data_IF_568389048396
#
_entry.id   IF_568389048396
#
_cell.length_a   1.000
_cell.length_b   1.000
_cell.length_c   1.000
_cell.angle_alpha   90.00
_cell.angle_beta   90.00
_cell.angle_gamma   90.00
#
_symmetry.space_group_name_H-M   'P 1'
#
loop_
_entity.id
_entity.type
_entity.pdbx_description
1 polymer ?
#
# COMPACT_ATOMS: atom_id res chain seq x y z
N UNK A 1 -3.67 -5.01 9.37
CA UNK A 1 -1.89 -5.12 8.57
C UNK A 1 -1.81 -6.87 8.95
N UNK A 2 -1.31 -7.49 7.89
CA UNK A 2 -1.08 -8.97 7.94
C UNK A 2 0.46 -9.19 8.95
N UNK A 3 -0.40 -9.98 9.91
CA UNK A 3 0.97 -10.00 11.37
C UNK A 3 2.10 -11.37 11.08
N UNK A 4 1.36 -11.94 10.06
CA UNK A 4 2.51 -12.78 9.52
C UNK A 4 3.11 -12.78 8.45
N UNK A 5 4.27 -13.89 8.00
CA UNK A 5 4.80 -13.87 6.73
C UNK A 5 4.88 -15.40 6.46
N UNK A 6 4.65 -15.63 5.29
CA UNK A 6 4.91 -16.75 4.66
C UNK A 6 6.26 -17.14 4.73
N UNK A 7 7.03 -18.92 5.40
CA UNK A 7 8.58 -19.11 4.86
C UNK A 7 8.74 -19.06 3.91
N UNK A 8 10.06 -19.29 3.73
CA UNK A 8 10.71 -19.36 2.44
C UNK A 8 9.92 -21.01 1.44
N UNK A 9 9.93 -21.52 2.08
CA UNK A 9 9.00 -23.35 1.82
C UNK A 9 7.99 -23.12 2.46
N UNK A 10 6.41 -22.54 2.04
CA UNK A 10 5.39 -22.71 2.82
C UNK A 10 4.73 -24.09 2.42
N UNK A 11 4.42 -24.60 3.44
CA UNK A 11 3.44 -26.20 3.18
C UNK A 11 1.96 -25.45 3.54
N UNK A 12 1.21 -26.18 2.50
CA UNK A 12 -0.02 -25.71 2.58
C UNK A 12 -0.62 -26.70 3.77
N UNK A 13 -0.27 -27.60 4.15
CA UNK A 13 -0.78 -28.83 5.02
C UNK A 13 -0.76 -28.10 6.29
N UNK A 14 0.54 -27.61 6.51
CA UNK A 14 0.64 -26.66 7.86
C UNK A 14 -0.28 -25.53 7.74
N UNK A 15 -0.84 -25.11 6.69
CA UNK A 15 -1.83 -23.79 6.73
C UNK A 15 -3.41 -24.24 7.16
N UNK A 16 -3.26 -25.39 6.07
CA UNK A 16 -4.63 -26.51 6.62
C UNK A 16 -4.60 -26.47 8.08
N UNK A 17 -3.55 -26.87 8.51
CA UNK A 17 -3.57 -27.53 10.06
C UNK A 17 -4.24 -25.86 11.16
N UNK A 18 -3.37 -25.11 10.71
CA UNK A 18 -3.77 -23.59 11.51
C UNK A 18 -4.74 -23.54 11.62
N UNK A 19 -5.13 -23.37 9.82
CA UNK A 19 -7.19 -23.24 9.99
C UNK A 19 -8.30 -23.97 11.27
N UNK A 20 -7.57 -25.88 10.59
CA UNK A 20 -8.30 -26.52 11.90
C UNK A 20 -8.01 -26.68 13.25
N UNK A 21 -7.14 -25.80 13.93
CA UNK A 21 -6.33 -25.53 15.55
C UNK A 21 -6.92 -24.40 15.98
N UNK A 22 -7.38 -23.54 14.68
CA UNK A 22 -8.02 -22.01 14.97
C UNK A 22 -9.61 -22.36 15.10
N UNK A 23 -10.04 -23.47 14.25
CA UNK A 23 -11.55 -24.02 14.88
C UNK A 23 -11.57 -24.50 16.21
N UNK A 24 -10.93 -26.12 16.28
CA UNK A 24 -10.97 -26.04 17.65
C UNK A 24 -10.80 -25.03 19.14
N UNK A 25 -9.92 -23.89 19.04
CA UNK A 25 -9.44 -23.01 20.02
C UNK A 25 -11.13 -22.21 20.13
N UNK A 26 -10.97 -21.75 18.53
CA UNK A 26 -12.74 -21.28 18.90
C UNK A 26 -13.53 -21.91 19.30
N UNK A 27 -14.02 -23.49 19.41
CA UNK A 27 -14.59 -24.39 20.01
C UNK A 27 -14.05 -24.11 21.46
N UNK A 28 -13.21 -24.37 21.75
CA UNK A 28 -12.71 -24.58 22.84
C UNK A 28 -13.20 -23.57 24.08
N UNK A 29 -13.51 -21.92 23.13
CA UNK A 29 -13.86 -20.86 23.68
C UNK A 29 -12.20 -20.31 24.26
N UNK A 30 -11.21 -19.75 23.61
CA UNK A 30 -10.01 -19.10 23.79
C UNK A 30 -10.09 -18.10 23.45
N UNK A 31 -9.79 -17.30 24.23
CA UNK A 31 -9.51 -15.83 24.24
C UNK A 31 -9.25 -15.48 22.85
N UNK A 32 -7.76 -15.94 22.31
CA UNK A 32 -6.67 -15.95 21.41
C UNK A 32 -7.62 -16.04 20.34
N UNK A 33 -8.25 -17.00 19.93
CA UNK A 33 -9.12 -17.28 18.88
C UNK A 33 -10.15 -16.39 18.60
N UNK A 34 -10.89 -15.62 19.77
CA UNK A 34 -11.67 -14.50 19.47
C UNK A 34 -11.27 -13.37 19.19
N UNK A 35 -9.93 -13.36 19.52
CA UNK A 35 -8.75 -11.81 18.98
C UNK A 35 -8.72 -12.05 17.61
N UNK A 36 -8.12 -12.84 16.86
CA UNK A 36 -7.56 -13.75 15.70
C UNK A 36 -8.93 -13.20 14.73
N UNK A 37 -9.80 -13.97 15.10
CA UNK A 37 -11.56 -13.68 14.46
C UNK A 37 -11.60 -12.47 13.90
N UNK A 38 -11.89 -11.58 15.49
CA UNK A 38 -11.98 -10.23 15.21
C UNK A 38 -11.33 -9.03 14.42
N UNK A 39 -10.09 -9.42 14.29
CA UNK A 39 -8.70 -9.05 13.38
C UNK A 39 -9.05 -9.92 12.48
N UNK A 40 -8.90 -10.55 12.06
CA UNK A 40 -8.54 -11.32 10.36
C UNK A 40 -10.09 -11.55 9.77
N UNK A 41 -11.49 -11.33 10.10
CA UNK A 41 -12.28 -12.37 9.93
C UNK A 41 -13.34 -10.50 9.50
N UNK A 42 -13.91 -10.99 8.45
CA UNK A 42 -14.93 -9.85 8.31
C UNK A 42 -16.12 -9.28 8.79
N UNK A 43 -16.63 -10.56 9.37
CA UNK A 43 -17.94 -10.90 9.82
C UNK A 43 -17.91 -10.07 11.31
N UNK A 44 -16.78 -10.09 11.78
CA UNK A 44 -16.17 -9.78 13.72
C UNK A 44 -15.55 -9.05 14.07
N UNK A 45 -15.44 -8.43 13.16
CA UNK A 45 -14.30 -6.66 12.95
C UNK A 45 -15.17 -5.55 13.68
N UNK A 46 -16.22 -6.15 14.44
CA UNK A 46 -17.32 -5.15 15.69
C UNK A 46 -17.85 -6.21 16.52
N UNK A 47 -17.28 -6.93 16.88
CA UNK A 47 -18.31 -8.31 17.30
C UNK A 47 -17.38 -8.50 18.97
N UNK A 48 -18.17 -8.48 20.25
CA UNK A 48 -17.53 -8.78 21.21
C UNK A 48 -17.12 -10.21 21.18
N UNK A 49 -16.10 -10.63 22.19
CA UNK A 49 -15.67 -12.07 22.57
C UNK A 49 -17.08 -13.08 22.75
N UNK A 50 -17.88 -12.20 23.35
CA UNK A 50 -19.32 -13.14 23.86
C UNK A 50 -19.74 -13.27 22.43
N UNK A 51 -19.93 -12.76 21.35
CA UNK A 51 -20.67 -12.79 20.26
C UNK A 51 -19.97 -13.71 19.46
N UNK A 52 -18.89 -13.77 19.30
CA UNK A 52 -17.38 -14.32 18.58
C UNK A 52 -17.56 -15.66 19.05
N UNK A 53 -17.43 -15.87 20.26
CA UNK A 53 -17.77 -17.44 20.86
C UNK A 53 -18.92 -18.36 20.52
N UNK A 54 -20.44 -17.51 20.85
CA UNK A 54 -21.44 -17.53 20.13
C UNK A 54 -21.92 -18.36 18.77
N UNK A 55 -21.05 -17.79 18.03
CA UNK A 55 -21.35 -18.45 16.76
C UNK A 55 -20.86 -19.26 16.10
N UNK A 56 -21.18 -19.48 15.27
CA UNK A 56 -21.01 -20.68 14.28
C UNK A 56 -19.59 -20.58 13.40
N UNK A 57 -18.71 -21.26 13.74
CA UNK A 57 -17.37 -20.81 12.94
C UNK A 57 -17.34 -22.29 11.98
N UNK A 58 -16.97 -22.34 10.53
CA UNK A 58 -16.85 -22.80 9.47
C UNK A 58 -15.47 -22.87 9.58
N UNK A 59 -15.25 -24.18 9.06
CA UNK A 59 -13.74 -24.43 8.40
C UNK A 59 -13.29 -23.49 7.36
N UNK A 60 -13.90 -22.76 6.32
CA UNK A 60 -13.94 -21.97 5.26
C UNK A 60 -13.93 -20.01 6.08
N UNK A 61 -14.52 -19.68 7.34
CA UNK A 61 -14.43 -18.15 8.22
C UNK A 61 -12.94 -19.04 8.72
N UNK A 62 -11.99 -19.84 9.28
CA UNK A 62 -11.37 -20.40 10.00
C UNK A 62 -9.93 -20.18 8.65
N UNK A 63 -10.41 -20.57 7.36
CA UNK A 63 -9.48 -20.62 6.61
C UNK A 63 -9.09 -18.99 6.19
N UNK A 64 -10.38 -18.06 5.85
CA UNK A 64 -10.43 -17.05 5.34
C UNK A 64 -9.33 -16.00 6.30
N UNK A 65 -9.72 -16.18 8.13
CA UNK A 65 -8.72 -15.65 8.97
C UNK A 65 -7.44 -15.53 8.60
N UNK A 66 -7.22 -17.28 8.89
CA UNK A 66 -5.36 -17.43 8.31
C UNK A 66 -4.76 -16.71 6.98
N UNK A 67 -5.66 -16.81 5.90
CA UNK A 67 -5.30 -16.11 4.86
C UNK A 67 -4.95 -14.97 4.81
N UNK A 68 -5.82 -14.17 5.74
CA UNK A 68 -5.85 -12.77 5.90
C UNK A 68 -4.67 -12.20 7.12
N UNK A 69 -4.43 -12.97 7.66
CA UNK A 69 -3.15 -13.15 8.82
C UNK A 69 -1.89 -13.27 7.69
N UNK A 70 -2.31 -13.62 7.01
CA UNK A 70 -0.49 -13.44 5.85
C UNK A 70 -0.85 -12.53 4.80
N UNK A 71 -1.81 -11.85 4.68
CA UNK A 71 -1.84 -11.07 3.87
C UNK A 71 -2.73 -11.33 2.47
N UNK A 72 -3.45 -12.64 1.87
CA UNK A 72 -4.15 -12.68 1.34
C UNK A 72 -5.88 -12.36 1.49
N UNK A 73 -6.51 -11.92 0.58
CA UNK A 73 -7.93 -11.96 0.57
C UNK A 73 -8.48 -13.07 0.55
N UNK A 74 -8.26 -13.79 0.56
CA UNK A 74 -9.05 -15.31 0.17
C UNK A 74 -7.93 -16.53 0.02
N UNK A 75 -8.43 -17.16 1.12
CA UNK A 75 -7.77 -18.97 1.03
C UNK A 75 -7.31 -19.52 -0.66
N UNK A 76 -8.36 -19.42 -1.59
CA UNK A 76 -7.94 -19.52 -2.77
C UNK A 76 -6.39 -18.71 -3.24
N UNK A 77 -6.01 -18.05 -3.05
CA UNK A 77 -5.46 -16.66 -3.42
C UNK A 77 -4.14 -17.41 -2.49
N UNK A 78 -4.06 -17.56 -0.98
CA UNK A 78 -2.88 -18.15 -0.43
C UNK A 78 -2.50 -19.22 -0.85
N UNK A 79 -3.82 -20.41 -1.05
CA UNK A 79 -3.18 -21.85 -1.72
C UNK A 79 -2.68 -21.33 -3.22
N UNK A 80 -3.07 -20.70 -3.90
CA UNK A 80 -2.29 -20.76 -5.15
C UNK A 80 -1.60 -20.05 -5.11
N UNK A 81 -0.80 -19.37 -4.28
CA UNK A 81 0.97 -18.83 -3.61
C UNK A 81 1.51 -20.25 -3.30
N UNK A 82 0.54 -20.84 -2.48
CA UNK A 82 1.65 -22.28 -1.96
C UNK A 82 1.93 -23.13 -3.24
N UNK A 83 0.82 -23.03 -3.71
CA UNK A 83 0.80 -24.57 -5.05
C UNK A 83 2.02 -24.12 -6.38
N UNK A 84 1.97 -22.76 -6.60
CA UNK A 84 2.90 -22.13 -7.28
C UNK A 84 3.99 -21.21 -6.99
N UNK A 85 4.72 -21.89 -6.80
CA UNK A 85 6.25 -20.67 -6.36
C UNK A 85 6.26 -19.86 -7.33
N UNK A 86 6.65 -20.35 -8.37
CA UNK A 86 6.71 -19.54 -9.96
C UNK A 86 6.14 -17.98 -10.43
N UNK A 87 4.87 -18.76 -10.19
CA UNK A 87 3.59 -17.75 -10.49
C UNK A 87 2.98 -16.67 -9.48
N UNK A 88 3.69 -16.48 -8.46
CA UNK A 88 3.35 -15.59 -8.02
C UNK A 88 3.85 -13.76 -7.72
N UNK A 89 3.39 -12.86 -8.78
CA UNK A 89 4.10 -11.20 -8.81
C UNK A 89 4.30 -11.32 -7.68
N UNK A 90 4.55 -12.02 -6.33
CA UNK A 90 4.91 -11.40 -5.08
C UNK A 90 6.70 -11.09 -5.49
N UNK A 91 7.23 -11.75 -5.99
CA UNK A 91 8.43 -11.71 -6.38
C UNK A 91 8.90 -10.50 -7.81
N UNK A 92 7.92 -10.53 -8.36
CA UNK A 92 8.11 -9.59 -9.08
C UNK A 92 8.27 -7.80 -8.80
N UNK A 93 8.71 -7.02 -9.22
CA UNK A 93 8.75 -5.64 -8.93
C UNK A 93 7.52 -5.12 -8.84
N UNK A 94 6.55 -4.25 -8.42
CA UNK A 94 5.63 -3.47 -7.91
C UNK A 94 4.91 -3.26 -9.20
N UNK A 95 5.44 -3.16 -10.11
CA UNK A 95 4.71 -2.83 -11.24
C UNK A 95 4.19 -3.46 -12.44
N UNK A 96 5.66 -4.44 -12.30
CA UNK A 96 5.08 -5.65 -13.15
C UNK A 96 3.79 -6.46 -12.79
N UNK A 97 3.58 -6.43 -11.44
CA UNK A 97 2.19 -7.25 -10.71
C UNK A 97 1.46 -6.51 -11.43
N UNK A 98 0.65 -5.22 -11.56
CA UNK A 98 -0.21 -4.56 -12.42
C UNK A 98 -0.92 -4.95 -13.10
N UNK A 99 -2.10 -5.75 -12.86
CA UNK A 99 -2.96 -6.81 -14.19
C UNK A 99 -3.81 -5.83 -14.97
N UNK A 100 -4.18 -4.59 -14.98
CA UNK A 100 -4.37 -3.40 -15.81
C UNK A 100 -3.39 -3.23 -17.04
N UNK A 101 -3.50 -3.30 -18.19
CA UNK A 101 -2.35 -3.02 -19.14
C UNK A 101 -2.50 -0.84 -19.23
N UNK A 102 -3.81 -0.91 -19.10
CA UNK A 102 -3.69 0.41 -18.99
C UNK A 102 -3.06 1.67 -17.95
N UNK A 103 -3.11 0.75 -16.62
CA UNK A 103 -2.36 1.17 -15.91
C UNK A 103 -0.87 1.07 -15.49
N UNK A 104 -0.67 0.00 -16.31
CA UNK A 104 0.79 -0.10 -16.21
C UNK A 104 1.34 0.59 -17.34
N UNK A 105 1.07 0.38 -18.40
CA UNK A 105 1.38 1.81 -19.64
C UNK A 105 1.67 2.94 -18.64
N UNK A 106 0.87 3.63 -18.01
CA UNK A 106 0.72 4.79 -17.30
C UNK A 106 2.19 4.60 -16.43
N UNK A 107 2.03 3.76 -15.69
CA UNK A 107 3.15 4.03 -14.55
C UNK A 107 4.93 3.58 -15.41
N UNK A 108 4.79 2.66 -16.22
CA UNK A 108 6.20 2.81 -17.52
C UNK A 108 6.46 4.49 -17.94
N UNK A 109 4.80 4.98 -18.63
CA UNK A 109 5.78 6.62 -18.86
C UNK A 109 6.12 7.14 -17.91
N UNK A 110 5.43 7.18 -16.90
CA UNK A 110 5.80 7.93 -15.62
C UNK A 110 7.27 7.94 -15.60
N UNK A 111 7.60 6.41 -15.16
CA UNK A 111 9.24 5.51 -14.94
C UNK A 111 10.21 6.08 -16.19
N UNK A 112 9.93 5.97 -16.89
CA UNK A 112 10.63 7.04 -18.42
C UNK A 112 10.68 8.09 -18.50
N UNK A 113 9.59 9.10 -18.04
CA UNK A 113 9.95 10.53 -17.97
C UNK A 113 8.62 11.02 -19.18
N UNK A 114 8.13 9.99 -19.86
CA UNK A 114 7.76 10.52 -20.91
C UNK A 114 6.18 11.38 -20.52
N UNK A 115 6.15 12.21 -20.32
CA UNK A 115 5.47 13.37 -19.96
C UNK A 115 4.38 13.47 -20.59
N UNK A 116 4.57 13.87 -22.22
CA UNK A 116 3.84 13.41 -22.76
C UNK A 116 2.99 12.57 -23.54
N UNK A 117 3.49 11.82 -23.62
CA UNK A 117 2.86 10.07 -23.84
C UNK A 117 2.00 10.02 -22.43
N UNK A 118 2.55 10.48 -21.52
CA UNK A 118 1.46 10.05 -20.01
C UNK A 118 0.57 11.17 -20.30
N UNK A 119 0.63 12.45 -20.65
CA UNK A 119 -0.67 13.09 -21.20
C UNK A 119 -1.87 12.43 -22.02
N UNK A 120 -0.81 12.20 -22.94
CA UNK A 120 -2.21 11.97 -24.30
C UNK A 120 -2.76 10.35 -23.87
N UNK A 121 -2.29 9.19 -22.90
CA UNK A 121 -2.68 8.46 -22.29
C UNK A 121 -3.81 8.39 -21.39
N UNK A 122 -3.43 9.44 -20.14
CA UNK A 122 -4.66 9.98 -19.82
C UNK A 122 -5.31 10.50 -19.81
N UNK A 123 -5.60 11.02 -21.02
CA UNK A 123 -6.45 11.88 -22.30
C UNK A 123 -7.74 10.77 -22.50
N UNK A 124 -6.99 9.14 -23.13
CA UNK A 124 -7.58 8.37 -23.23
C UNK A 124 -8.01 7.79 -22.32
N UNK A 125 -7.91 7.46 -21.43
CA UNK A 125 -7.99 7.00 -19.64
C UNK A 125 -8.32 8.05 -18.81
N UNK A 126 -9.65 8.94 -18.86
CA UNK A 126 -9.59 9.78 -17.63
C UNK A 126 -9.31 9.02 -16.21
N UNK A 127 -10.14 7.72 -16.16
CA UNK A 127 -10.28 6.83 -14.78
C UNK A 127 -9.08 6.59 -14.35
N UNK A 128 -7.37 6.73 -14.71
CA UNK A 128 -6.05 6.11 -14.44
C UNK A 128 -5.77 7.19 -12.95
N UNK A 129 -5.99 8.38 -13.22
CA UNK A 129 -5.46 9.46 -12.51
C UNK A 129 -5.51 8.78 -10.76
N UNK A 130 -6.94 8.65 -10.49
CA UNK A 130 -7.20 8.03 -9.45
C UNK A 130 -7.72 7.09 -9.25
N UNK A 131 -7.51 5.96 -10.52
CA UNK A 131 -7.49 3.99 -9.94
C UNK A 131 -6.89 4.16 -8.94
N UNK A 132 -6.85 3.30 -8.01
CA UNK A 132 -6.08 2.39 -6.94
C UNK A 132 -5.76 1.09 -7.75
N UNK A 133 -4.61 0.45 -8.01
CA UNK A 133 -4.06 -0.86 -7.70
C UNK A 133 -4.17 -1.67 -6.54
N UNK A 134 -4.52 -2.86 -6.59
CA UNK A 134 -4.17 -3.50 -5.28
C UNK A 134 -2.87 -4.56 -5.15
N UNK A 135 -2.05 -4.09 -4.57
CA UNK A 135 -1.30 -5.18 -4.23
C UNK A 135 -1.18 -6.38 -3.13
N UNK A 136 -1.08 -7.56 -3.07
CA UNK A 136 -1.43 -8.35 -2.29
C UNK A 136 0.44 -8.54 -1.29
N UNK A 137 0.02 -9.17 0.27
CA UNK A 137 0.76 -9.21 0.75
C UNK A 137 0.90 -7.84 1.94
N UNK A 138 -0.34 -7.32 2.24
CA UNK A 138 -0.46 -5.99 3.07
C UNK A 138 0.88 -5.65 3.32
N UNK A 139 1.46 -5.08 2.66
CA UNK A 139 2.64 -3.86 2.58
C UNK A 139 1.61 -2.62 3.03
N UNK A 140 2.73 -1.38 3.27
CA UNK A 140 1.85 0.30 3.55
C UNK A 140 1.93 0.38 1.65
N UNK A 141 2.27 -0.04 0.87
CA UNK A 141 1.83 0.59 -0.26
C UNK A 141 0.84 -0.70 -1.57
N UNK A 142 -0.13 -1.15 -0.66
CA UNK A 142 -1.21 -2.13 -0.95
C UNK A 142 -2.07 -1.63 -1.78
N UNK A 143 -2.53 -0.49 -1.80
CA UNK A 143 -3.30 0.11 -2.47
C UNK A 143 -3.17 1.41 -3.34
N UNK A 144 -1.88 1.52 -3.98
CA UNK A 144 -1.32 2.51 -4.46
C UNK A 144 -2.49 3.36 -5.80
N UNK A 145 -2.44 4.54 -6.11
CA UNK A 145 -2.63 5.61 -6.76
C UNK A 145 -1.78 6.05 -8.23
N UNK A 146 -2.15 6.02 -9.29
CA UNK A 146 -0.52 6.46 -9.77
C UNK A 146 0.24 7.33 -9.54
N UNK A 147 -0.44 8.58 -8.96
CA UNK A 147 0.44 9.29 -8.40
C UNK A 147 1.55 9.33 -7.24
N UNK A 148 1.33 7.78 -6.73
CA UNK A 148 2.25 7.69 -5.63
C UNK A 148 3.09 7.01 -6.04
N UNK A 149 3.45 6.38 -7.16
CA UNK A 149 4.55 6.01 -7.81
C UNK A 149 5.83 6.87 -8.16
N UNK A 150 5.34 8.25 -8.24
CA UNK A 150 6.38 9.11 -8.46
C UNK A 150 7.12 9.46 -7.45
N UNK A 151 6.85 8.48 -6.02
CA UNK A 151 7.50 9.19 -5.10
C UNK A 151 8.94 7.64 -5.18
N UNK A 152 8.80 7.11 -5.55
CA UNK A 152 9.57 5.80 -5.99
C UNK A 152 9.87 5.29 -4.41
N UNK A 153 9.02 4.64 -3.67
CA UNK A 153 8.61 4.44 -2.22
C UNK A 153 7.76 3.52 -2.10
N UNK A 154 7.57 2.07 -2.50
CA UNK A 154 8.83 1.23 -2.27
C UNK A 154 9.41 1.56 -3.55
N UNK A 155 10.98 1.42 -3.34
CA UNK A 155 12.00 1.74 -4.33
C UNK A 155 11.84 0.35 -5.13
N UNK A 156 11.84 0.82 -6.46
CA UNK A 156 11.29 -0.11 -7.47
C UNK A 156 12.59 -0.22 -8.41
N UNK A 157 13.31 0.25 -9.25
CA UNK A 157 14.29 1.09 -9.81
C UNK A 157 15.12 2.15 -9.17
N UNK A 158 15.24 2.66 -7.87
CA UNK A 158 16.52 3.20 -7.21
C UNK A 158 16.63 4.75 -8.11
N UNK A 159 15.92 5.12 -9.22
CA UNK A 159 16.11 6.86 -9.66
C UNK A 159 14.80 6.82 -9.96
N UNK A 160 14.65 8.12 -10.02
CA UNK A 160 13.49 8.82 -10.70
C UNK A 160 14.01 9.89 -12.15
N UNK A 161 13.15 10.05 -12.80
CA UNK A 161 13.51 10.74 -14.31
C UNK A 161 13.57 12.20 -13.80
N UNK A 162 14.29 12.98 -14.76
CA UNK A 162 15.30 14.43 -14.25
C UNK A 162 13.72 15.64 -14.61
N UNK A 163 12.58 14.94 -15.37
CA UNK A 163 11.69 15.51 -15.50
C UNK A 163 10.54 15.24 -14.27
N UNK A 164 10.58 14.69 -12.99
CA UNK A 164 9.71 14.37 -12.46
C UNK A 164 8.53 14.85 -11.65
N UNK A 165 8.89 15.73 -12.17
CA UNK A 165 7.68 17.22 -11.61
C UNK A 165 7.07 17.37 -12.70
N UNK A 166 7.62 17.22 -13.89
CA UNK A 166 6.38 17.78 -15.04
C UNK A 166 5.58 16.23 -14.69
N UNK A 167 5.89 15.43 -14.94
CA UNK A 167 5.58 13.85 -14.81
C UNK A 167 4.38 13.64 -13.59
N UNK A 168 4.87 14.48 -12.33
CA UNK A 168 3.88 14.53 -11.16
C UNK A 168 2.97 15.22 -11.55
N UNK A 169 2.75 16.53 -12.19
CA UNK A 169 1.79 17.42 -12.43
C UNK A 169 1.26 17.06 -13.81
N UNK A 170 1.57 15.78 -14.67
CA UNK A 170 0.85 15.66 -16.02
C UNK A 170 -0.33 14.93 -15.08
N UNK A 171 -0.24 14.05 -13.81
CA UNK A 171 -1.09 12.91 -13.38
C UNK A 171 -1.98 13.97 -12.39
N UNK A 172 -1.25 14.58 -11.77
CA UNK A 172 -2.67 15.66 -10.93
C UNK A 172 -3.30 16.48 -11.63
N UNK A 173 -2.40 17.02 -12.72
CA UNK A 173 -4.13 17.51 -13.63
C UNK A 173 -4.47 16.79 -14.65
N UNK A 174 -4.15 15.53 -14.56
CA UNK A 174 -5.47 14.09 -15.17
C UNK A 174 -6.25 14.09 -13.80
N UNK A 175 -6.52 14.84 -12.64
CA UNK A 175 -7.52 14.57 -12.06
C UNK A 175 -6.99 14.03 -10.82
N UNK A 176 -6.05 13.30 -10.60
CA UNK A 176 -5.79 13.21 -8.89
C UNK A 176 -5.15 14.28 -7.81
N UNK A 177 -5.28 15.41 -8.58
CA UNK A 177 -5.92 16.78 -7.74
C UNK A 177 -7.16 16.72 -6.97
N UNK A 178 -7.76 15.81 -7.32
CA UNK A 178 -8.90 16.59 -6.38
C UNK A 178 -9.47 15.01 -5.64
N UNK A 179 -8.87 14.25 -5.42
CA UNK A 179 -8.59 13.27 -4.11
C UNK A 179 -7.36 13.36 -3.23
N UNK A 180 -7.85 13.82 -2.30
CA UNK A 180 -7.31 14.57 -0.85
C UNK A 180 -6.34 13.33 -0.48
N UNK A 181 -6.90 12.40 -0.40
CA UNK A 181 -6.29 11.23 0.58
C UNK A 181 -5.27 10.51 -0.31
N UNK A 182 -5.13 10.93 -2.28
CA UNK A 182 -4.02 10.64 -2.65
C UNK A 182 -3.07 11.48 -2.62
N UNK A 183 -3.04 12.72 -2.72
CA UNK A 183 -2.29 14.06 -2.37
C UNK A 183 -1.55 13.75 -1.08
N UNK A 184 -2.17 13.55 -0.24
CA UNK A 184 -1.85 13.20 1.50
C UNK A 184 -0.62 12.08 1.57
N UNK A 185 -1.36 10.78 0.80
CA UNK A 185 -0.67 9.67 0.84
C UNK A 185 0.75 10.06 0.05
N UNK A 186 0.73 10.62 -1.26
CA UNK A 186 2.02 10.62 -2.12
C UNK A 186 2.93 11.40 -1.26
N UNK A 187 2.49 12.52 -0.57
CA UNK A 187 3.49 13.40 -0.03
C UNK A 187 3.98 12.68 1.25
N UNK A 188 3.16 12.03 2.33
CA UNK A 188 3.60 10.96 3.21
C UNK A 188 4.83 10.08 2.68
N UNK A 189 4.76 9.48 1.55
CA UNK A 189 5.75 8.79 0.56
C UNK A 189 7.13 9.97 0.12
N UNK A 190 6.66 10.70 -0.33
CA UNK A 190 8.21 11.87 -0.71
C UNK A 190 8.88 12.37 0.28
N UNK A 191 8.00 12.33 1.76
CA UNK A 191 8.27 12.52 2.67
C UNK A 191 9.55 11.99 3.57
N UNK A 192 9.12 10.77 3.35
CA UNK A 192 10.13 9.64 3.90
C UNK A 192 10.77 8.69 2.96
N UNK A 193 10.78 9.50 1.17
CA UNK A 193 11.86 8.68 0.34
C UNK A 193 13.36 9.19 0.26
N UNK A 194 13.99 8.19 0.15
CA UNK A 194 15.57 8.43 -0.10
C UNK A 194 15.81 8.33 -1.76
N UNK A 195 15.27 8.02 -1.99
CA UNK A 195 15.88 7.88 -3.89
C UNK A 195 14.85 9.31 -4.03
N UNK A 196 14.12 9.75 -4.04
CA UNK A 196 13.23 11.29 -4.24
C UNK A 196 14.96 12.15 -3.63
N UNK A 197 15.02 12.03 -2.53
CA UNK A 197 16.34 12.69 -2.04
C UNK A 197 17.10 12.92 -2.66
N UNK A 198 17.78 11.55 -3.31
CA UNK A 198 18.92 11.35 -3.44
C UNK A 198 18.92 11.79 -5.61
N UNK A 199 18.02 12.01 -5.88
CA UNK A 199 17.62 12.36 -6.92
C UNK A 199 17.12 14.28 -7.17
N UNK A 200 17.34 14.83 -5.82
CA UNK A 200 16.78 16.03 -6.05
C UNK A 200 15.54 16.58 -5.97
N UNK A 201 14.61 15.47 -5.91
CA UNK A 201 12.94 15.54 -6.34
C UNK A 201 12.50 15.83 -4.88
N UNK A 202 12.74 15.47 -3.67
CA UNK A 202 12.35 15.44 -2.58
C UNK A 202 11.51 16.27 -1.96
N UNK A 203 12.09 17.85 -2.19
CA UNK A 203 11.64 19.19 -1.68
C UNK A 203 10.72 19.51 -3.15
N UNK A 204 10.80 19.94 -4.00
CA UNK A 204 10.14 19.61 -5.75
C UNK A 204 8.89 19.21 -5.34
N UNK A 205 8.78 18.24 -5.05
CA UNK A 205 7.74 17.15 -5.24
C UNK A 205 6.49 17.15 -3.72
N UNK A 206 7.27 17.86 -2.71
CA UNK A 206 6.71 18.18 -1.76
C UNK A 206 5.77 19.49 -1.50
N UNK A 207 6.72 20.81 -2.50
CA UNK A 207 6.22 21.91 -2.80
C UNK A 207 5.45 21.51 -3.43
N UNK A 208 5.47 20.87 -4.63
CA UNK A 208 4.52 20.63 -5.98
C UNK A 208 2.98 20.02 -5.13
N UNK A 209 3.11 19.12 -4.38
CA UNK A 209 2.18 18.70 -3.62
C UNK A 209 1.19 19.46 -2.65
N UNK A 210 1.93 20.49 -2.39
CA UNK A 210 1.13 21.09 -1.42
C UNK A 210 0.66 21.92 -2.46
N UNK A 211 0.73 22.78 -3.36
CA UNK A 211 0.66 23.42 -4.20
C UNK A 211 -1.07 23.36 -4.72
N UNK A 212 -0.78 22.30 -4.84
CA UNK A 212 -2.17 21.47 -5.30
C UNK A 212 -3.15 20.93 -4.07
N UNK A 213 -2.55 21.16 -3.04
CA UNK A 213 -3.43 21.57 -1.62
C UNK A 213 -2.98 20.24 -0.88
N UNK A 214 -2.20 19.66 -0.90
CA UNK A 214 -2.00 18.50 0.51
C UNK A 214 -1.49 19.06 1.66
N UNK A 215 -1.76 18.15 2.84
CA UNK A 215 -1.69 18.37 4.39
C UNK A 215 0.11 17.94 3.95
N UNK A 216 0.57 19.01 4.57
CA UNK A 216 1.97 19.46 5.15
C UNK A 216 2.04 18.24 6.19
N UNK A 217 0.92 18.06 7.10
CA UNK A 217 1.08 17.40 7.95
C UNK A 217 1.05 15.74 8.82
N UNK A 218 0.79 15.20 7.51
CA UNK A 218 0.89 13.82 7.58
C UNK A 218 2.61 13.39 6.80
N UNK A 219 3.19 14.11 6.15
CA UNK A 219 4.53 14.24 6.04
C UNK A 219 5.57 14.17 6.69
N UNK A 220 5.03 14.97 8.00
CA UNK A 220 6.27 15.05 9.54
C UNK A 220 6.50 14.17 9.85
N UNK A 221 5.89 13.10 10.63
CA UNK A 221 6.46 11.76 11.26
C UNK A 221 7.44 10.67 9.94
N UNK A 222 6.76 10.52 9.22
CA UNK A 222 7.53 10.02 8.14
C UNK A 222 8.78 10.57 7.90
N UNK A 223 8.83 11.92 7.64
CA UNK A 223 9.96 12.37 7.51
C UNK A 223 11.15 12.13 8.71
N UNK A 224 10.76 12.56 9.58
CA UNK A 224 11.33 12.55 10.97
C UNK A 224 11.94 10.88 11.28
N UNK A 225 11.13 10.34 11.28
CA UNK A 225 11.51 8.80 11.57
C UNK A 225 12.20 8.56 10.57
N UNK A 226 13.06 8.69 9.66
CA UNK A 226 13.66 8.77 8.73
C UNK A 226 15.14 9.92 8.63
N UNK A 227 14.70 10.39 9.25
CA UNK A 227 15.83 11.83 9.77
C UNK A 227 16.14 12.59 8.50
N UNK A 228 14.82 12.70 7.68
CA UNK A 228 14.99 13.87 6.30
C UNK A 228 14.74 14.82 6.76
N UNK A 229 15.54 15.70 7.48
CA UNK A 229 15.23 16.91 8.03
C UNK A 229 15.08 17.86 7.36
N UNK A 230 15.59 17.63 5.94
CA UNK A 230 15.68 19.12 4.96
C UNK A 230 14.22 18.86 3.98
N UNK A 231 13.24 18.06 4.38
CA UNK A 231 11.86 17.49 4.49
C UNK A 231 11.05 17.78 5.07
N UNK A 232 11.32 17.51 6.39
CA UNK A 232 10.77 17.80 7.49
C UNK A 232 10.57 19.81 7.80
N UNK A 233 11.82 20.46 7.29
CA UNK A 233 12.09 22.19 7.18
C UNK A 233 11.13 22.31 5.96
N UNK A 234 10.96 21.27 5.15
CA UNK A 234 10.04 21.91 4.12
C UNK A 234 8.57 22.34 4.53
N UNK A 235 7.99 20.99 5.11
CA UNK A 235 6.94 21.01 5.64
C UNK A 235 6.39 21.60 6.59
N UNK A 236 7.51 21.94 7.34
CA UNK A 236 6.92 22.99 8.38
C UNK A 236 6.93 24.71 7.51
N UNK A 237 7.62 24.61 6.42
CA UNK A 237 7.60 26.08 4.98
C UNK A 237 6.12 26.03 4.46
N UNK A 238 5.65 24.99 4.59
CA UNK A 238 4.33 24.52 4.30
C UNK A 238 3.02 24.43 4.97
N UNK A 239 3.78 24.99 6.16
CA UNK A 239 2.39 24.91 7.08
C UNK A 239 2.01 23.98 8.51
N UNK A 240 2.97 22.89 7.66
CA UNK A 240 2.84 21.82 8.97
C UNK A 240 3.42 22.29 10.42
N UNK A 241 2.89 21.52 11.57
CA UNK A 241 2.73 21.90 12.84
C UNK A 241 3.80 20.85 13.50
N UNK A 242 4.60 21.38 14.38
CA UNK A 242 5.40 20.87 14.87
C UNK A 242 4.38 20.24 16.99
N UNK A 243 3.91 18.77 16.65
CA UNK A 243 3.32 18.68 17.88
C UNK A 243 4.21 17.34 18.35
N UNK A 244 3.89 16.79 19.87
CA UNK A 244 4.43 16.18 21.06
C UNK A 244 4.59 14.86 20.04
N UNK A 245 4.08 14.23 19.54
CA UNK A 245 4.28 13.29 18.55
C UNK A 245 5.23 13.54 16.97
N UNK A 246 5.73 14.75 17.19
CA UNK A 246 7.06 15.24 16.11
C UNK A 246 8.17 15.69 16.98
N UNK A 247 7.88 16.05 17.91
CA UNK A 247 8.75 16.92 18.75
C UNK A 247 9.82 15.97 19.08
#
# INVERSE_FOLDING_TARGET
>A
MPTKRLPSSPNLDHLKHQARDLLKAHAAGDPEASQRLREFHPRFGRSTDADIRSAQLTLSDAQLAIAREYGFPSWARLKAHVERPERTGLDLPHHDRIEDPAFRRAVDLLDTGDADGLRAHLREHPGLARQRVRFEGGNYFGNPALLEFAAENPIRHGRLPANIIEVARAVLEAGAKTDRSILDSTLALVSSGRVARECGAQIPLIDLLCDHGADPNPGMLPALAHAEFAAADALLRRGATLDLTVA
#
